data_IF_269223347386
#
_entry.id   IF_269223347386
#
_cell.length_a   1.000
_cell.length_b   1.000
_cell.length_c   1.000
_cell.angle_alpha   90.00
_cell.angle_beta   90.00
_cell.angle_gamma   90.00
#
_symmetry.space_group_name_H-M   'P 1'
#
loop_
_entity.id
_entity.type
_entity.pdbx_description
1 polymer ?
#
# COMPACT_ATOMS: atom_id res chain seq x y z
N UNK A 1 23.73 -30.47 14.91
CA UNK A 1 22.99 -29.49 15.83
C UNK A 1 21.96 -28.71 15.30
N UNK A 2 20.90 -29.20 14.96
CA UNK A 2 19.48 -28.94 14.17
C UNK A 2 19.04 -27.50 15.18
N UNK A 3 19.54 -26.31 14.09
CA UNK A 3 18.66 -25.19 14.90
C UNK A 3 17.05 -25.24 14.55
N UNK A 4 16.37 -25.94 15.44
CA UNK A 4 15.18 -25.40 15.26
C UNK A 4 14.38 -23.95 14.94
N UNK A 5 14.39 -23.59 13.85
CA UNK A 5 13.48 -22.51 13.54
C UNK A 5 12.42 -21.93 14.47
N UNK A 6 12.87 -20.81 15.31
CA UNK A 6 12.28 -20.55 16.36
C UNK A 6 10.47 -19.78 15.46
N UNK A 7 9.43 -20.48 16.29
CA UNK A 7 8.49 -20.17 15.60
C UNK A 7 7.80 -18.82 15.43
N UNK A 8 7.32 -18.16 14.63
CA UNK A 8 6.71 -16.40 14.41
C UNK A 8 6.34 -16.20 15.77
N UNK A 9 6.29 -15.54 16.57
CA UNK A 9 5.42 -15.07 17.55
C UNK A 9 3.89 -14.96 17.38
N UNK A 10 3.76 -14.40 16.35
CA UNK A 10 2.56 -14.40 15.36
C UNK A 10 1.92 -15.01 14.66
N UNK A 11 0.49 -15.22 14.53
CA UNK A 11 -0.17 -15.94 13.23
C UNK A 11 -1.37 -14.95 12.77
N UNK A 12 -1.46 -15.54 11.42
CA UNK A 12 -3.15 -15.09 11.07
C UNK A 12 -2.67 -13.77 11.11
N UNK A 13 -1.94 -12.71 10.55
CA UNK A 13 -1.30 -11.27 10.59
C UNK A 13 -2.37 -11.01 9.26
N UNK A 14 -2.71 -10.21 9.17
CA UNK A 14 -3.87 -9.26 7.84
C UNK A 14 -3.78 -7.56 8.20
N UNK A 15 -3.68 -7.17 7.01
CA UNK A 15 -3.05 -6.01 7.29
C UNK A 15 -3.90 -5.74 5.89
N UNK A 16 -4.98 -4.16 6.31
CA UNK A 16 -5.46 -3.82 5.58
C UNK A 16 -5.72 -2.25 5.16
N UNK A 17 -6.05 -1.63 4.43
CA UNK A 17 -5.93 -0.43 3.55
C UNK A 17 -7.29 -0.27 3.93
N UNK A 18 -7.44 0.91 4.89
CA UNK A 18 -8.95 1.38 4.73
C UNK A 18 -9.62 2.65 4.19
N UNK A 19 -8.38 3.44 3.10
CA UNK A 19 -8.44 4.53 2.66
C UNK A 19 -8.94 4.20 1.39
N UNK A 20 -10.26 5.30 0.68
CA UNK A 20 -10.68 5.27 -0.67
C UNK A 20 -9.25 5.67 -1.70
N UNK A 21 -9.24 5.63 -2.88
CA UNK A 21 -10.27 4.73 -3.30
C UNK A 21 -10.58 3.18 -3.42
N UNK A 22 -9.72 2.83 -3.17
CA UNK A 22 -9.03 0.57 -3.15
C UNK A 22 -9.07 0.75 -1.79
N UNK A 23 -10.02 -0.32 -1.17
CA UNK A 23 -10.36 -0.81 0.16
C UNK A 23 -9.53 -2.18 0.11
N UNK A 24 -9.22 -2.75 1.26
CA UNK A 24 -9.07 -4.35 1.38
C UNK A 24 -8.02 -4.70 1.41
N UNK A 25 -7.18 -6.17 1.91
CA UNK A 25 -6.31 -6.54 2.62
C UNK A 25 -5.29 -6.25 1.94
N UNK A 26 -3.87 -5.88 1.99
CA UNK A 26 -2.62 -5.61 1.78
C UNK A 26 -1.80 -7.21 1.90
N UNK A 27 -1.31 -7.71 0.82
CA UNK A 27 -0.17 -8.21 0.50
C UNK A 27 1.45 -7.52 1.09
N UNK A 28 2.09 -8.78 2.16
CA UNK A 28 3.55 -8.41 1.83
C UNK A 28 4.17 -7.80 1.09
N UNK A 29 5.09 -6.64 0.94
CA UNK A 29 5.48 -5.84 0.21
C UNK A 29 4.55 -4.81 -1.29
N UNK A 30 3.19 -4.75 -0.46
CA UNK A 30 2.16 -3.72 -1.36
C UNK A 30 2.45 -2.43 -0.62
N UNK A 31 2.16 -1.86 -1.94
CA UNK A 31 1.50 -0.12 -1.83
C UNK A 31 0.29 -0.17 -1.31
N UNK A 32 0.41 1.18 -0.76
CA UNK A 32 -1.37 1.82 -0.07
C UNK A 32 -1.14 3.11 -0.19
N UNK A 33 -2.42 3.86 -0.28
CA UNK A 33 -3.23 5.09 -0.34
C UNK A 33 -3.20 5.69 1.52
N UNK A 34 -3.32 4.62 1.79
CA UNK A 34 -3.85 4.42 3.39
C UNK A 34 -2.57 4.61 4.26
N UNK A 35 -2.22 6.00 4.97
CA UNK A 35 -1.51 6.30 6.56
C UNK A 35 -1.65 5.31 7.49
N UNK A 36 -2.55 5.03 7.77
CA UNK A 36 -3.38 4.53 9.68
C UNK A 36 -3.67 3.10 8.85
N UNK A 37 -3.04 2.05 7.87
CA UNK A 37 -3.02 0.55 7.61
C UNK A 37 -4.15 -0.18 9.33
N UNK A 38 -4.68 -0.74 9.10
CA UNK A 38 -5.13 -1.40 10.43
C UNK A 38 -4.29 -3.85 10.13
N UNK A 39 -3.41 -3.27 11.22
CA UNK A 39 -3.16 -4.53 11.67
C UNK A 39 -3.91 -5.12 12.51
N UNK A 40 -4.55 -6.70 12.26
CA UNK A 40 -4.86 -7.71 13.00
C UNK A 40 -4.00 -9.11 12.52
N UNK A 41 -4.47 -9.82 14.06
CA UNK A 41 -3.67 -11.47 14.14
C UNK A 41 -4.21 -11.91 14.99
N UNK A 42 -3.19 -12.87 15.54
CA UNK A 42 -3.63 -13.87 16.84
C UNK A 42 -1.87 -14.29 17.31
N UNK A 43 -2.00 -14.02 18.79
CA UNK A 43 -0.63 -13.97 19.58
C UNK A 43 -0.80 -14.75 21.08
N UNK A 44 -0.15 -15.34 22.01
CA UNK A 44 -0.29 -16.08 22.64
C UNK A 44 -1.48 -15.02 23.55
N UNK A 45 -2.38 -15.75 24.24
CA UNK A 45 -3.57 -15.36 24.72
C UNK A 45 -2.92 -14.51 26.17
N UNK A 46 -4.07 -13.40 26.20
CA UNK A 46 -3.51 -12.16 27.29
C UNK A 46 -1.79 -11.55 27.18
N UNK A 47 -1.27 -11.82 26.13
CA UNK A 47 0.21 -11.61 25.84
C UNK A 47 -0.18 -9.72 25.13
N UNK A 48 1.08 -9.78 25.80
CA UNK A 48 1.71 -8.23 25.22
C UNK A 48 2.02 -7.93 23.71
N UNK A 49 1.88 -7.07 22.64
CA UNK A 49 2.47 -7.53 21.54
C UNK A 49 3.03 -6.22 21.38
N UNK A 50 4.36 -5.83 21.28
CA UNK A 50 4.84 -4.68 20.80
C UNK A 50 5.64 -4.46 19.08
N UNK A 51 4.80 -3.37 18.88
CA UNK A 51 5.00 -3.25 17.20
C UNK A 51 6.03 -1.81 17.00
N UNK A 52 6.95 -2.57 15.94
CA UNK A 52 7.91 -1.97 15.61
C UNK A 52 7.43 -1.70 13.78
N UNK A 53 8.31 -0.50 13.85
CA UNK A 53 7.93 0.02 12.54
C UNK A 53 9.92 0.49 11.89
N UNK A 54 10.46 -0.29 11.12
CA UNK A 54 11.73 0.26 11.04
C UNK A 54 12.78 0.49 11.95
N UNK A 55 12.09 -0.90 12.95
CA UNK A 55 13.01 -1.17 14.46
C UNK A 55 12.66 0.10 15.51
N UNK A 56 11.78 0.81 14.85
CA UNK A 56 11.58 1.87 15.83
C UNK A 56 10.53 1.31 16.55
N UNK A 57 10.26 1.38 17.93
CA UNK A 57 9.00 1.23 18.55
C UNK A 57 8.12 2.32 18.44
N UNK A 58 6.45 1.83 17.70
CA UNK A 58 5.07 2.07 17.25
C UNK A 58 4.61 2.67 18.57
N UNK A 59 4.08 1.51 19.42
CA UNK A 59 3.20 0.90 20.52
C UNK A 59 3.17 -0.50 20.67
N UNK A 60 2.29 -0.51 22.30
CA UNK A 60 2.49 -1.66 22.60
C UNK A 60 0.59 -2.39 23.02
N UNK A 61 0.67 -2.87 22.34
CA UNK A 61 -0.79 -3.95 22.44
C UNK A 61 -1.14 -5.18 22.95
N UNK A 62 -2.04 -5.63 23.61
CA UNK A 62 -2.16 -6.73 24.05
C UNK A 62 -3.56 -7.54 23.17
N UNK A 63 -2.93 -8.96 22.89
CA UNK A 63 -3.63 -9.89 22.94
C UNK A 63 -4.81 -10.53 24.15
N UNK A 64 -6.18 -10.34 23.60
CA UNK A 64 -7.44 -10.40 24.27
C UNK A 64 -7.08 -12.20 25.02
N UNK A 65 -8.08 -12.58 25.90
CA UNK A 65 -8.04 -14.27 26.33
C UNK A 65 -7.97 -15.28 25.02
N UNK A 66 -8.64 -15.21 23.80
CA UNK A 66 -8.56 -15.75 22.73
C UNK A 66 -7.55 -15.69 22.13
N UNK A 67 -6.47 -14.78 22.61
CA UNK A 67 -5.12 -14.21 21.44
C UNK A 67 -5.25 -13.62 20.49
N UNK A 68 -6.46 -12.99 20.10
CA UNK A 68 -7.49 -12.22 19.13
C UNK A 68 -6.44 -10.46 19.67
N UNK A 69 -5.90 -9.74 18.56
CA UNK A 69 -5.25 -8.48 18.45
C UNK A 69 -5.68 -7.62 17.61
N UNK A 70 -5.41 -6.40 17.58
CA UNK A 70 -5.78 -5.38 16.75
C UNK A 70 -4.92 -4.33 16.64
N UNK A 71 -4.38 -3.38 15.89
CA UNK A 71 -3.73 -1.94 15.95
C UNK A 71 -4.04 -1.25 14.61
N UNK A 72 -4.08 -0.22 15.05
CA UNK A 72 -4.22 1.30 13.84
C UNK A 72 -3.67 2.21 14.03
N UNK A 73 -2.51 2.62 13.42
CA UNK A 73 -1.78 3.68 13.84
C UNK A 73 -2.65 4.96 14.46
N UNK A 74 -2.30 5.55 15.37
CA UNK A 74 -2.98 6.57 16.08
C UNK A 74 -1.92 7.78 15.56
N UNK A 75 -0.94 7.97 14.79
CA UNK A 75 -0.14 8.75 14.14
C UNK A 75 -0.05 8.17 12.80
N UNK A 76 -0.14 9.27 11.64
CA UNK A 76 -0.14 8.64 10.26
C UNK A 76 1.10 8.06 10.07
N UNK A 77 1.29 6.80 9.50
CA UNK A 77 2.91 6.59 8.67
C UNK A 77 3.00 7.53 7.70
N UNK A 78 4.40 7.99 7.25
CA UNK A 78 4.90 8.71 6.93
C UNK A 78 4.49 8.20 5.17
N UNK A 79 5.12 9.13 3.92
CA UNK A 79 5.26 8.31 2.77
C UNK A 79 6.70 7.54 2.72
N UNK A 80 6.79 6.50 2.12
CA UNK A 80 7.57 5.24 1.75
C UNK A 80 7.76 4.22 2.57
N UNK A 81 8.76 3.50 2.79
CA UNK A 81 8.62 2.04 3.08
C UNK A 81 8.87 2.01 4.66
N UNK A 82 7.88 1.07 4.79
CA UNK A 82 7.67 0.44 6.58
C UNK A 82 7.73 -0.73 6.46
N UNK A 83 8.52 -1.37 7.19
CA UNK A 83 9.22 -2.82 7.64
C UNK A 83 8.29 -3.24 9.38
N UNK A 84 7.49 -3.34 9.21
CA UNK A 84 6.58 -3.61 10.29
C UNK A 84 7.04 -5.13 10.93
N UNK A 85 7.26 -5.01 12.27
CA UNK A 85 7.84 -6.24 12.87
C UNK A 85 7.36 -6.44 14.66
N UNK A 86 6.90 -7.60 14.70
CA UNK A 86 6.22 -7.28 16.39
C UNK A 86 7.40 -8.23 17.46
N UNK A 87 7.24 -8.41 18.51
CA UNK A 87 7.73 -8.81 19.39
C UNK A 87 6.73 -9.37 20.62
N UNK A 88 6.49 -10.61 21.52
CA UNK A 88 5.22 -10.69 21.68
C UNK A 88 6.27 -11.21 23.62
N UNK A 89 5.45 -10.73 24.23
CA UNK A 89 5.71 -10.98 25.97
C UNK A 89 4.62 -11.83 26.59
N UNK A 90 5.15 -12.77 27.10
CA UNK A 90 3.62 -13.51 27.76
C UNK A 90 3.75 -14.19 29.27
N UNK A 91 5.09 -12.62 29.70
CA UNK A 91 5.41 -13.15 31.11
C UNK A 91 6.76 -13.62 31.41
N UNK A 92 7.08 -14.34 30.44
CA UNK A 92 8.41 -15.48 30.76
C UNK A 92 9.24 -14.40 30.40
N UNK A 93 9.01 -13.05 28.98
CA UNK A 93 10.26 -12.49 28.82
C UNK A 93 9.62 -11.98 26.89
N UNK A 94 10.34 -11.36 26.75
CA UNK A 94 10.30 -11.34 24.82
C UNK A 94 10.68 -12.36 24.49
N UNK A 95 9.76 -12.49 22.92
CA UNK A 95 10.32 -13.64 21.85
C UNK A 95 11.45 -13.02 21.13
N UNK A 96 11.54 -13.76 20.26
CA UNK A 96 12.22 -12.93 19.07
C UNK A 96 11.52 -12.14 18.21
N UNK A 97 11.50 -11.44 17.49
CA UNK A 97 10.52 -10.40 16.31
C UNK A 97 10.21 -10.94 15.33
N UNK A 98 8.95 -11.17 14.96
CA UNK A 98 8.45 -11.92 13.58
C UNK A 98 9.09 -11.59 12.36
N UNK A 99 8.63 -12.15 11.85
CA UNK A 99 9.15 -11.61 10.25
C UNK A 99 8.09 -10.52 9.80
N UNK A 100 9.16 -9.66 8.83
CA UNK A 100 8.69 -8.39 8.78
C UNK A 100 7.32 -8.25 7.91
N UNK A 101 6.45 -7.53 8.22
CA UNK A 101 5.37 -7.08 6.90
C UNK A 101 5.72 -6.15 6.54
N UNK A 102 6.22 -5.75 5.11
CA UNK A 102 6.50 -4.38 4.29
C UNK A 102 5.48 -3.88 3.51
N UNK A 103 5.23 -2.49 4.11
CA UNK A 103 4.40 -2.16 3.14
C UNK A 103 5.20 -0.81 2.36
N UNK A 104 4.55 -0.21 1.37
CA UNK A 104 5.12 1.36 1.09
C UNK A 104 3.36 2.29 1.34
N UNK A 105 3.72 3.12 1.88
CA UNK A 105 2.87 3.94 1.76
C UNK A 105 2.78 5.09 0.95
N UNK A 106 1.77 5.31 -0.38
CA UNK A 106 2.33 6.00 -1.12
C UNK A 106 0.97 7.01 -1.34
N UNK A 107 1.16 7.73 -0.82
CA UNK A 107 -0.20 9.00 -1.30
C UNK A 107 -0.07 9.69 -2.23
N UNK A 108 0.70 10.03 -2.74
CA UNK A 108 1.11 10.67 -4.55
C UNK A 108 -0.05 10.48 -5.53
N UNK A 109 -0.68 11.09 -5.68
CA UNK A 109 -1.43 11.26 -6.92
C UNK A 109 -1.08 11.72 -8.36
N UNK A 110 -1.04 10.81 -9.07
CA UNK A 110 -0.35 10.93 -10.58
C UNK A 110 -0.79 12.46 -11.24
N UNK A 111 0.54 13.06 -11.80
CA UNK A 111 0.03 14.40 -12.19
C UNK A 111 -1.53 14.30 -13.34
N UNK A 112 -2.06 14.90 -13.55
CA UNK A 112 -3.16 15.17 -14.95
C UNK A 112 -2.06 14.90 -16.15
N UNK A 113 -2.63 14.28 -17.27
CA UNK A 113 -2.10 14.51 -18.70
C UNK A 113 -1.81 16.07 -19.30
N UNK A 114 -1.31 16.74 -19.57
CA UNK A 114 -1.22 18.18 -20.24
C UNK A 114 -0.55 18.21 -21.21
N UNK A 115 -1.12 19.26 -21.95
CA UNK A 115 -0.24 19.59 -23.77
C UNK A 115 -1.69 18.79 -24.68
N UNK A 116 -2.46 17.96 -24.21
CA UNK A 116 -3.26 17.13 -24.68
C UNK A 116 -3.66 17.66 -26.14
N UNK A 117 -3.16 16.98 -27.36
CA UNK A 117 -3.37 17.33 -28.81
C UNK A 117 -3.63 16.35 -29.40
N UNK A 118 -5.13 16.40 -29.63
CA UNK A 118 -5.75 15.64 -30.60
C UNK A 118 -5.95 16.19 -32.23
N UNK A 119 -5.84 15.27 -33.34
CA UNK A 119 -5.15 15.79 -34.80
C UNK A 119 -6.18 14.58 -35.83
N UNK A 120 -7.18 15.46 -36.50
CA UNK A 120 -7.60 14.33 -37.60
C UNK A 120 -5.93 14.29 -39.21
N UNK A 121 -5.96 13.48 -39.56
CA UNK A 121 -4.96 13.38 -40.21
C UNK A 121 -5.50 13.05 -41.71
N UNK A 122 -7.07 12.67 -41.59
CA UNK A 122 -7.60 12.25 -42.66
C UNK A 122 -8.37 13.68 -43.31
N UNK A 123 -7.78 13.34 -44.66
CA UNK A 123 -8.53 14.63 -45.83
C UNK A 123 -10.23 13.77 -45.71
N UNK A 124 -11.17 14.85 -46.25
CA UNK A 124 -10.63 17.06 -46.10
C UNK A 124 -10.12 17.55 -44.58
N UNK A 125 -10.52 17.12 -44.20
CA UNK A 125 -10.41 17.83 -43.16
C UNK A 125 -9.41 17.79 -42.02
N UNK A 126 -8.41 18.22 -42.47
CA UNK A 126 -7.07 18.01 -41.54
C UNK A 126 -6.56 18.68 -40.55
N UNK A 127 -6.09 18.56 -39.76
CA UNK A 127 -5.68 19.45 -38.57
C UNK A 127 -5.96 19.41 -37.00
N UNK A 128 -5.29 19.87 -36.06
CA UNK A 128 -5.74 19.89 -34.50
C UNK A 128 -7.53 20.11 -34.53
N UNK A 129 -8.24 19.45 -33.58
CA UNK A 129 -9.24 19.51 -33.31
C UNK A 129 -9.84 19.75 -31.47
N UNK A 130 -10.82 20.69 -31.68
CA UNK A 130 -10.93 21.19 -30.11
C UNK A 130 -11.87 20.53 -29.90
N UNK A 131 -12.37 20.98 -28.58
CA UNK A 131 -13.73 20.66 -27.75
C UNK A 131 -14.43 20.46 -28.57
N UNK A 132 -15.65 19.75 -29.24
CA UNK A 132 -16.91 19.47 -29.74
C UNK A 132 -16.38 19.85 -31.46
N UNK A 133 -14.79 19.74 -31.75
CA UNK A 133 -14.74 19.31 -33.09
C UNK A 133 -15.51 17.70 -33.42
N UNK A 134 -15.97 17.70 -34.75
CA UNK A 134 -16.53 16.66 -35.61
C UNK A 134 -15.20 16.40 -36.37
N UNK A 135 -14.63 15.03 -36.47
CA UNK A 135 -14.05 14.33 -37.44
C UNK A 135 -14.11 13.80 -38.49
N UNK A 136 -13.51 13.00 -39.45
CA UNK A 136 -14.02 12.04 -40.21
C UNK A 136 -12.80 11.22 -40.10
N UNK A 137 -12.24 11.39 -39.42
CA UNK A 137 -10.54 10.46 -39.06
C UNK A 137 -11.57 9.64 -38.35
N UNK A 138 -11.29 7.99 -38.07
CA UNK A 138 -11.67 7.14 -37.39
C UNK A 138 -10.31 6.23 -36.38
N UNK A 139 -9.22 7.40 -36.98
CA UNK A 139 -7.79 7.07 -35.83
C UNK A 139 -7.24 8.46 -35.83
N UNK A 140 -7.86 9.46 -35.05
CA UNK A 140 -7.49 10.65 -34.68
C UNK A 140 -6.30 10.59 -34.07
N UNK A 141 -5.00 11.43 -33.95
CA UNK A 141 -3.75 11.05 -33.04
C UNK A 141 -4.17 12.25 -32.53
N UNK A 142 -3.92 11.30 -31.00
CA UNK A 142 -3.53 11.47 -29.42
C UNK A 142 -2.36 11.87 -29.08
N UNK A 143 -1.95 12.86 -28.67
CA UNK A 143 -0.79 13.17 -27.88
C UNK A 143 -0.54 14.64 -26.52
N UNK A 144 -0.05 13.89 -25.85
CA UNK A 144 0.13 14.67 -24.93
C UNK A 144 1.62 14.28 -23.49
N UNK A 145 1.12 14.86 -22.47
CA UNK A 145 2.39 15.20 -21.72
C UNK A 145 1.80 14.08 -20.73
N UNK A 146 2.58 13.09 -19.93
CA UNK A 146 2.39 12.09 -18.65
C UNK A 146 3.39 12.33 -17.91
N UNK A 147 3.14 12.19 -16.72
CA UNK A 147 4.49 11.94 -15.79
C UNK A 147 5.91 11.05 -16.07
N UNK A 148 6.47 10.98 -16.23
CA UNK A 148 7.98 10.95 -16.48
C UNK A 148 7.95 8.95 -15.66
N UNK A 149 7.56 8.12 -16.42
CA UNK A 149 7.78 6.60 -15.90
C UNK A 149 6.00 6.33 -16.03
N UNK A 150 5.27 6.92 -16.70
CA UNK A 150 3.75 6.08 -16.49
C UNK A 150 4.10 5.48 -17.97
N UNK A 151 3.91 4.44 -18.69
CA UNK A 151 3.70 3.32 -19.49
C UNK A 151 2.64 3.88 -19.81
N UNK A 152 2.53 4.58 -20.91
CA UNK A 152 1.37 4.19 -21.90
C UNK A 152 1.10 3.71 -23.43
N UNK A 153 0.48 2.48 -23.16
CA UNK A 153 0.28 1.25 -24.63
C UNK A 153 -1.13 2.36 -25.04
N UNK A 154 -0.74 3.24 -26.19
CA UNK A 154 -1.66 3.60 -26.74
C UNK A 154 -1.98 2.70 -28.35
N UNK A 155 -3.73 2.19 -27.89
CA UNK A 155 -3.90 1.32 -28.95
C UNK A 155 -4.10 2.60 -30.20
#
# INVERSE_FOLDING_TARGET
MTITPVADPISGLVVTDDANPVKGPLANGAATNDVTPTFTGSAAANSTIAIYDNGVLLTSVKADGNGQWNFTPSLALKEGTHSVTFIVDNGSGPSAPSQPFVLTVDTTVPEPVTNLVIVDDRAPNIGQLTNGSMTNDSTPIISGNAEPGTTRNAV
#
